data_IF_646808617718
#
_entry.id   IF_646808617718
#
_cell.length_a   1.000
_cell.length_b   1.000
_cell.length_c   1.000
_cell.angle_alpha   90.00
_cell.angle_beta   90.00
_cell.angle_gamma   90.00
#
_symmetry.space_group_name_H-M   'P 1'
#
loop_
_entity.id
_entity.type
_entity.pdbx_description
1 polymer ?
#
# COMPACT_ATOMS: atom_id res chain seq x y z
N UNK A 1 -10.03 -56.07 -3.45
CA UNK A 1 -9.83 -54.81 -3.69
C UNK A 1 -9.65 -53.75 -2.58
N UNK A 2 -8.75 -52.78 -2.56
CA UNK A 2 -8.99 -51.75 -1.64
C UNK A 2 -9.67 -50.37 -2.26
N UNK A 3 -10.75 -49.72 -1.45
CA UNK A 3 -11.91 -49.28 -1.74
C UNK A 3 -11.04 -47.86 -2.32
N UNK A 4 -11.63 -46.61 -2.66
CA UNK A 4 -10.78 -45.39 -2.98
C UNK A 4 -10.76 -44.70 -1.81
N UNK A 5 -9.84 -44.86 -0.78
CA UNK A 5 -9.75 -43.77 -0.10
C UNK A 5 -10.15 -42.47 -0.72
N UNK A 6 -11.66 -42.14 -0.21
CA UNK A 6 -11.85 -40.49 -0.06
C UNK A 6 -11.05 -39.40 0.16
N UNK A 7 -10.25 -39.30 -0.65
CA UNK A 7 -9.15 -37.72 -0.46
C UNK A 7 -10.63 -36.78 0.12
N UNK A 8 -10.39 -36.91 1.43
CA UNK A 8 -10.82 -35.68 2.48
C UNK A 8 -10.53 -34.51 2.07
N UNK A 9 -11.24 -33.70 1.15
CA UNK A 9 -11.40 -32.40 0.38
C UNK A 9 -11.19 -31.67 1.91
N UNK A 10 -9.73 -30.84 1.72
CA UNK A 10 -9.21 -30.10 2.61
C UNK A 10 -10.39 -28.78 3.03
N UNK A 11 -10.99 -28.91 3.81
CA UNK A 11 -11.71 -27.63 3.74
C UNK A 11 -11.12 -26.47 3.48
N UNK A 12 -11.98 -26.02 1.91
CA UNK A 12 -11.48 -24.82 1.79
C UNK A 12 -12.51 -23.49 2.27
N UNK A 13 -11.36 -22.29 2.07
CA UNK A 13 -11.73 -21.11 2.30
C UNK A 13 -12.56 -20.18 0.68
N UNK A 14 -13.11 -19.29 1.47
CA UNK A 14 -13.44 -18.64 0.36
C UNK A 14 -12.08 -17.23 -0.64
N UNK A 15 -11.30 -17.64 0.10
CA UNK A 15 -9.79 -17.30 -0.79
C UNK A 15 -9.35 -17.92 -1.53
N UNK A 16 -9.30 -19.06 -1.32
CA UNK A 16 -8.58 -20.13 -1.99
C UNK A 16 -9.94 -20.48 -2.88
N UNK A 17 -10.89 -20.75 -3.03
CA UNK A 17 -11.73 -21.02 -3.76
C UNK A 17 -12.11 -19.77 -4.90
N UNK A 18 -11.76 -18.43 -4.57
CA UNK A 18 -11.63 -17.51 -5.57
C UNK A 18 -10.37 -17.37 -6.45
N UNK A 19 -9.27 -17.51 -5.82
CA UNK A 19 -7.83 -17.96 -6.35
C UNK A 19 -7.63 -19.28 -7.77
N UNK A 20 -8.51 -20.26 -7.19
CA UNK A 20 -8.51 -21.26 -7.88
C UNK A 20 -9.46 -21.15 -9.15
N UNK A 21 -10.42 -20.16 -8.86
CA UNK A 21 -11.48 -19.92 -10.15
C UNK A 21 -11.03 -19.09 -11.28
N UNK A 22 -9.79 -17.83 -10.68
CA UNK A 22 -9.20 -17.06 -11.18
C UNK A 22 -8.29 -17.56 -12.11
N UNK A 23 -7.55 -18.28 -11.61
CA UNK A 23 -6.59 -19.73 -12.65
C UNK A 23 -7.53 -20.06 -13.31
N UNK A 24 -8.02 -20.91 -12.68
CA UNK A 24 -8.70 -21.89 -14.19
C UNK A 24 -9.62 -20.90 -15.07
N UNK A 25 -10.05 -19.76 -14.94
CA UNK A 25 -10.79 -19.06 -15.83
C UNK A 25 -9.49 -18.11 -16.82
N UNK A 26 -8.16 -18.44 -16.37
CA UNK A 26 -6.65 -17.91 -16.96
C UNK A 26 -6.88 -16.57 -17.08
N UNK A 27 -7.37 -15.73 -15.84
CA UNK A 27 -6.97 -14.07 -15.62
C UNK A 27 -6.17 -13.70 -15.02
N UNK A 28 -5.09 -14.88 -14.48
CA UNK A 28 -3.90 -14.12 -14.29
C UNK A 28 -3.04 -15.55 -14.74
N UNK A 29 -1.61 -14.86 -15.35
CA UNK A 29 -0.81 -16.31 -15.92
C UNK A 29 -0.22 -17.36 -14.45
N UNK A 30 0.20 -16.31 -13.51
CA UNK A 30 0.83 -16.69 -11.96
C UNK A 30 0.14 -15.98 -10.83
N UNK A 31 0.44 -16.97 -9.75
CA UNK A 31 -0.52 -15.48 -8.31
C UNK A 31 1.20 -15.20 -8.09
N UNK A 32 0.53 -13.87 -7.60
CA UNK A 32 1.61 -13.22 -6.72
C UNK A 32 0.70 -12.71 -5.73
N UNK A 33 1.22 -12.95 -4.34
CA UNK A 33 1.03 -12.08 -3.22
C UNK A 33 1.91 -11.29 -2.28
N UNK A 34 1.67 -10.73 -1.45
CA UNK A 34 2.30 -10.31 -0.47
C UNK A 34 1.77 -10.44 0.79
N UNK A 35 3.37 -10.17 1.83
CA UNK A 35 2.82 -9.90 2.85
C UNK A 35 3.64 -8.25 3.63
N UNK A 36 3.20 -7.22 3.34
CA UNK A 36 3.39 -5.87 3.55
C UNK A 36 3.47 -5.29 5.16
N UNK A 37 4.11 -5.65 6.24
CA UNK A 37 4.43 -4.88 7.14
C UNK A 37 4.80 -3.99 7.25
N UNK A 38 4.47 -2.75 8.11
CA UNK A 38 4.98 -1.56 8.98
C UNK A 38 6.70 -1.88 9.16
N UNK A 39 7.55 -1.61 9.17
CA UNK A 39 9.02 -1.51 10.05
C UNK A 39 9.20 -0.63 11.40
N UNK A 40 7.88 -0.76 12.01
CA UNK A 40 7.85 0.07 13.14
C UNK A 40 7.90 -0.58 14.77
N UNK A 41 7.74 -2.24 14.26
CA UNK A 41 7.66 -3.18 15.20
C UNK A 41 8.09 -4.58 15.21
N UNK A 42 7.67 -5.46 16.24
CA UNK A 42 8.52 -6.47 16.39
C UNK A 42 6.90 -7.63 15.70
N UNK A 43 7.46 -8.73 14.91
CA UNK A 43 5.99 -9.62 14.76
C UNK A 43 5.79 -10.30 15.89
N UNK A 44 4.43 -10.22 16.15
CA UNK A 44 3.71 -10.96 17.25
C UNK A 44 2.74 -12.47 16.38
N UNK A 45 2.67 -13.16 17.36
CA UNK A 45 1.57 -14.77 16.60
C UNK A 45 0.60 -14.02 15.76
N UNK A 46 -0.25 -12.67 15.65
CA UNK A 46 -1.16 -12.17 14.96
C UNK A 46 -0.50 -12.37 13.28
N UNK A 47 0.35 -11.58 13.05
CA UNK A 47 1.39 -11.70 11.84
C UNK A 47 1.48 -13.41 11.23
N UNK A 48 1.71 -14.18 11.65
CA UNK A 48 1.80 -15.39 11.32
C UNK A 48 0.56 -15.87 10.71
N UNK A 49 -0.67 -15.65 11.14
CA UNK A 49 -1.98 -16.01 10.46
C UNK A 49 -1.76 -15.13 8.51
N UNK A 50 -1.46 -13.95 8.96
CA UNK A 50 -1.30 -13.50 7.32
C UNK A 50 0.09 -13.80 6.64
N UNK A 51 1.26 -14.38 6.90
CA UNK A 51 2.37 -15.36 6.38
C UNK A 51 1.85 -16.09 5.95
N UNK A 52 1.38 -17.21 6.66
CA UNK A 52 0.49 -18.44 6.14
C UNK A 52 -0.58 -18.20 5.33
N UNK A 53 -0.82 -17.26 5.22
CA UNK A 53 -2.44 -16.86 4.27
C UNK A 53 -1.05 -16.91 2.89
N UNK A 54 -1.02 -15.78 2.79
CA UNK A 54 -0.24 -15.01 1.82
C UNK A 54 0.70 -16.01 1.37
N UNK A 55 1.91 -16.81 1.98
CA UNK A 55 2.69 -17.38 1.04
C UNK A 55 2.52 -19.18 1.16
N UNK A 56 1.03 -19.38 1.56
CA UNK A 56 0.06 -20.79 1.55
C UNK A 56 -0.35 -20.75 0.29
N UNK A 57 -0.91 -20.02 -0.04
CA UNK A 57 -1.64 -19.43 -1.22
C UNK A 57 -0.92 -19.30 -2.62
N UNK A 58 0.62 -18.37 -2.07
CA UNK A 58 1.33 -18.71 -3.47
C UNK A 58 2.23 -20.31 -3.46
N UNK A 59 1.84 -20.92 -2.45
CA UNK A 59 2.86 -22.66 -2.65
C UNK A 59 1.58 -23.06 -3.26
N UNK A 60 0.55 -23.38 -2.75
CA UNK A 60 -0.41 -24.12 -3.06
C UNK A 60 -0.95 -24.08 -4.86
N UNK A 61 -0.88 -22.84 -5.36
CA UNK A 61 -0.88 -22.60 -7.00
C UNK A 61 0.11 -21.63 -7.79
N UNK A 62 1.25 -22.58 -6.99
CA UNK A 62 2.43 -21.89 -7.73
C UNK A 62 2.82 -20.81 -8.33
N UNK A 63 2.46 -20.07 -7.54
CA UNK A 63 2.91 -18.37 -7.31
C UNK A 63 4.12 -17.97 -6.44
N UNK A 64 4.27 -17.07 -6.50
CA UNK A 64 4.93 -16.40 -5.30
C UNK A 64 4.71 -15.51 -4.29
N UNK A 65 5.13 -15.14 -2.86
CA UNK A 65 4.77 -14.09 -2.15
C UNK A 65 6.22 -13.32 -2.05
N UNK A 66 5.82 -11.87 -2.21
CA UNK A 66 6.38 -10.83 -2.21
C UNK A 66 6.70 -10.71 -0.48
N UNK A 67 7.95 -10.02 0.56
CA UNK A 67 7.82 -9.22 1.58
C UNK A 67 8.09 -8.29 1.32
N UNK A 68 7.43 -7.32 1.39
CA UNK A 68 7.80 -5.34 1.39
C UNK A 68 7.47 -4.86 2.65
N UNK A 69 8.36 -4.28 2.66
CA UNK A 69 8.53 -3.27 3.87
C UNK A 69 7.33 -2.11 3.67
N UNK A 70 6.36 -1.74 3.90
CA UNK A 70 5.61 -0.84 4.07
C UNK A 70 5.87 0.34 4.32
N UNK A 71 7.39 0.76 4.08
CA UNK A 71 7.83 2.62 5.05
C UNK A 71 7.79 3.26 4.26
N UNK A 72 6.47 4.22 4.47
CA UNK A 72 6.42 5.30 3.94
C UNK A 72 6.14 6.04 5.01
N UNK A 73 6.50 6.37 6.54
CA UNK A 73 6.41 6.85 7.51
C UNK A 73 7.73 6.87 8.08
N UNK A 74 8.31 8.24 7.91
CA UNK A 74 9.77 8.53 8.20
C UNK A 74 10.11 8.23 9.16
N UNK A 75 9.35 8.62 10.56
CA UNK A 75 10.00 9.24 11.80
C UNK A 75 9.40 7.58 12.41
N UNK A 76 9.00 6.52 12.41
CA UNK A 76 8.53 5.29 13.26
C UNK A 76 9.43 3.99 12.79
N UNK A 77 10.70 4.18 11.79
CA UNK A 77 10.59 3.09 11.00
C UNK A 77 12.18 3.20 10.81
N UNK A 78 12.87 1.73 11.68
CA UNK A 78 14.01 1.47 11.85
C UNK A 78 14.93 0.23 11.21
N UNK A 79 15.92 0.34 10.63
CA UNK A 79 16.43 -1.31 10.43
C UNK A 79 16.50 -2.72 11.21
N UNK A 80 16.02 -1.78 12.63
CA UNK A 80 16.35 -2.86 13.47
C UNK A 80 15.06 -4.16 13.41
N UNK A 81 13.81 -3.48 13.19
CA UNK A 81 12.37 -3.63 12.75
C UNK A 81 12.25 -4.89 11.07
N UNK A 82 12.92 -3.82 10.20
CA UNK A 82 13.67 -5.10 9.08
C UNK A 82 14.08 -5.95 9.20
N UNK A 83 15.14 -5.61 10.03
CA UNK A 83 16.21 -6.94 9.71
C UNK A 83 14.87 -8.26 10.91
N UNK A 84 14.63 -7.80 11.98
CA UNK A 84 14.05 -8.77 12.78
C UNK A 84 12.58 -9.33 11.66
N UNK A 85 11.90 -8.48 11.24
CA UNK A 85 10.73 -8.82 10.15
C UNK A 85 11.01 -9.78 9.47
N UNK A 86 12.55 -9.69 8.41
CA UNK A 86 12.79 -10.64 7.32
C UNK A 86 13.50 -11.66 7.82
N UNK A 87 13.83 -11.85 9.87
CA UNK A 87 14.73 -12.91 9.96
C UNK A 87 13.24 -13.65 10.80
N UNK A 88 12.27 -13.20 10.96
CA UNK A 88 10.76 -14.25 11.82
C UNK A 88 9.90 -14.76 10.48
N UNK A 89 10.04 -14.08 9.22
CA UNK A 89 8.95 -14.66 7.90
C UNK A 89 9.93 -15.57 7.25
N UNK A 90 11.27 -15.35 7.17
CA UNK A 90 12.45 -16.54 6.65
C UNK A 90 12.11 -17.85 7.97
N UNK A 91 12.16 -17.66 8.77
CA UNK A 91 12.36 -18.67 10.20
C UNK A 91 11.07 -19.25 9.54
N UNK A 92 9.31 -18.74 9.94
CA UNK A 92 8.74 -19.26 9.70
C UNK A 92 8.32 -20.07 8.50
N UNK A 93 8.40 -19.87 7.29
CA UNK A 93 8.13 -20.38 5.91
C UNK A 93 9.31 -21.60 5.87
N UNK A 94 10.19 -21.25 6.72
CA UNK A 94 11.92 -22.44 6.20
C UNK A 94 10.79 -23.55 6.79
N UNK A 95 11.36 -24.76 4.73
CA UNK A 95 10.88 -26.12 4.88
C UNK A 95 9.57 -26.38 4.11
N UNK A 96 8.49 -25.18 4.15
CA UNK A 96 7.07 -25.54 3.36
C UNK A 96 6.90 -24.51 2.53
N UNK A 97 7.54 -23.23 2.31
CA UNK A 97 7.04 -22.18 1.28
C UNK A 97 8.34 -21.26 1.24
N UNK A 98 9.50 -21.49 2.08
CA UNK A 98 10.76 -21.44 1.08
C UNK A 98 11.04 -20.87 -0.05
N UNK A 99 10.78 -21.52 -1.23
CA UNK A 99 10.76 -21.54 -2.43
C UNK A 99 9.87 -20.87 -3.11
N UNK A 100 8.98 -20.59 -2.79
CA UNK A 100 7.97 -19.39 -3.12
C UNK A 100 7.90 -17.88 -3.02
N UNK A 101 9.17 -17.62 -1.46
CA UNK A 101 9.53 -15.93 -1.50
C UNK A 101 10.19 -15.59 -3.18
N UNK A 102 9.20 -14.37 -2.81
CA UNK A 102 9.11 -13.41 -4.63
C UNK A 102 10.75 -13.02 -4.89
N UNK A 103 11.66 -13.20 -4.18
CA UNK A 103 13.53 -12.41 -4.10
C UNK A 103 13.43 -12.12 -2.85
N UNK A 104 14.56 -10.65 -3.30
CA UNK A 104 14.80 -9.60 -2.19
C UNK A 104 13.73 -9.10 -1.66
N UNK A 105 13.41 -8.66 -0.35
CA UNK A 105 12.71 -7.81 0.33
C UNK A 105 12.67 -7.04 -0.30
N UNK A 106 11.10 -5.84 -0.41
CA UNK A 106 10.66 -4.65 -1.70
C UNK A 106 10.32 -3.86 -0.49
N UNK A 107 11.00 -2.51 -0.77
CA UNK A 107 10.19 -1.60 0.12
C UNK A 107 9.43 -0.48 -0.75
N UNK A 108 8.35 0.09 0.17
CA UNK A 108 7.77 1.08 -0.91
C UNK A 108 8.20 2.69 -0.94
N UNK A 109 9.14 2.41 -0.39
CA UNK A 109 10.01 3.80 -0.28
C UNK A 109 10.82 3.54 -1.96
N UNK A 110 11.33 2.47 -2.33
CA UNK A 110 11.93 2.48 -3.48
C UNK A 110 10.74 3.05 -5.09
N UNK A 111 9.22 3.01 -4.58
CA UNK A 111 8.68 3.43 -5.37
C UNK A 111 8.19 4.87 -5.31
N UNK A 112 8.89 5.72 -4.23
CA UNK A 112 8.72 6.91 -4.09
C UNK A 112 8.10 8.23 -5.51
N UNK A 113 9.20 7.36 -6.25
CA UNK A 113 9.59 8.29 -7.86
C UNK A 113 8.38 8.29 -8.35
N UNK A 114 7.43 7.05 -8.62
CA UNK A 114 6.90 6.73 -9.59
C UNK A 114 5.43 6.76 -8.54
N UNK A 115 5.34 6.80 -7.55
CA UNK A 115 4.09 7.20 -6.67
C UNK A 115 3.90 8.76 -6.81
N UNK A 116 4.99 9.76 -6.74
CA UNK A 116 4.93 11.12 -7.59
C UNK A 116 4.47 11.20 -8.87
N UNK A 117 5.13 10.61 -9.58
CA UNK A 117 4.66 10.61 -11.19
C UNK A 117 3.15 10.10 -11.10
N UNK A 118 2.35 9.58 -10.40
CA UNK A 118 1.47 9.07 -10.68
C UNK A 118 0.54 10.53 -9.85
N UNK A 119 0.57 10.62 -8.58
CA UNK A 119 -0.16 12.05 -8.37
C UNK A 119 0.08 13.12 -9.61
N UNK A 120 1.36 13.54 -9.80
CA UNK A 120 0.85 14.49 -11.08
C UNK A 120 0.27 14.11 -12.07
N UNK A 121 0.22 12.80 -12.25
CA UNK A 121 -0.52 12.80 -13.62
C UNK A 121 -2.11 12.62 -13.10
N UNK A 122 -2.15 11.97 -12.10
CA UNK A 122 -3.88 12.49 -11.33
C UNK A 122 -4.46 14.05 -11.51
N UNK A 123 -3.29 14.93 -11.00
CA UNK A 123 -3.44 16.07 -10.96
C UNK A 123 -3.70 16.71 -12.17
N UNK A 124 -2.90 16.41 -12.92
CA UNK A 124 -3.41 16.61 -14.69
C UNK A 124 -4.67 16.17 -15.27
N UNK A 125 -4.95 15.28 -14.87
CA UNK A 125 -6.12 15.07 -14.93
C UNK A 125 -7.49 15.47 -14.46
N UNK A 126 -7.07 16.46 -13.27
CA UNK A 126 -8.25 17.20 -12.47
C UNK A 126 -8.68 16.52 -11.70
N UNK A 127 -7.55 15.32 -11.36
CA UNK A 127 -8.67 14.39 -10.54
C UNK A 127 -7.73 14.31 -8.90
N UNK A 128 -6.81 15.50 -8.61
CA UNK A 128 -6.41 15.37 -7.52
C UNK A 128 -6.17 16.96 -7.23
N UNK A 129 -6.37 17.51 -6.18
CA UNK A 129 -5.80 18.93 -6.10
C UNK A 129 -4.94 19.50 -4.83
N UNK A 130 -4.28 20.18 -4.60
CA UNK A 130 -3.84 20.91 -3.45
C UNK A 130 -4.66 21.44 -2.99
N UNK A 131 -4.62 20.98 -0.98
CA UNK A 131 -5.98 21.51 -0.07
C UNK A 131 -4.58 22.40 0.89
N UNK A 132 -4.85 23.75 1.47
CA UNK A 132 -4.14 24.61 2.18
C UNK A 132 -5.55 24.52 3.49
N UNK A 133 -6.16 23.07 3.78
CA UNK A 133 -7.22 23.72 4.91
C UNK A 133 -6.33 22.47 6.41
N UNK A 134 -6.41 22.97 7.30
CA UNK A 134 -5.74 22.38 8.31
C UNK A 134 -6.40 20.48 8.36
N UNK A 135 -5.54 20.05 9.13
CA UNK A 135 -6.42 18.66 9.21
C UNK A 135 -7.88 18.70 10.30
N UNK A 136 -8.40 19.87 11.19
CA UNK A 136 -9.18 19.72 12.03
C UNK A 136 -10.27 20.26 10.77
N UNK A 137 -9.96 21.47 9.89
CA UNK A 137 -11.01 21.92 9.08
C UNK A 137 -11.19 19.99 8.05
N UNK A 138 -10.15 19.83 7.46
CA UNK A 138 -10.38 18.60 6.62
C UNK A 138 -11.33 17.83 7.11
N UNK A 139 -11.48 17.43 8.05
CA UNK A 139 -12.07 16.16 9.23
C UNK A 139 -13.47 16.67 9.09
N UNK A 140 -13.73 18.15 9.73
CA UNK A 140 -15.00 18.54 9.70
C UNK A 140 -15.82 18.49 8.52
N UNK A 141 -15.02 19.20 7.09
CA UNK A 141 -16.05 19.34 5.96
C UNK A 141 -15.80 17.66 4.96
N UNK A 142 -15.26 16.71 5.38
CA UNK A 142 -15.82 15.40 4.87
C UNK A 142 -16.78 15.06 6.09
N UNK A 143 -16.78 15.31 7.38
CA UNK A 143 -17.87 14.62 7.87
C UNK A 143 -19.20 15.22 7.60
N UNK A 144 -19.26 16.95 7.34
CA UNK A 144 -20.74 17.12 6.89
C UNK A 144 -20.82 17.14 5.23
N UNK A 145 -19.73 16.20 4.17
CA UNK A 145 -19.99 16.73 2.86
C UNK A 145 -19.34 17.39 1.99
N UNK A 146 -19.19 18.73 3.02
CA UNK A 146 -18.87 20.60 2.41
C UNK A 146 -17.48 19.95 1.52
N UNK A 147 -17.30 20.60 0.33
CA UNK A 147 -16.35 20.74 -0.48
C UNK A 147 -15.54 21.62 0.30
N UNK A 148 -14.31 21.59 0.24
CA UNK A 148 -12.83 22.64 0.46
C UNK A 148 -12.66 23.66 -0.39
N UNK A 149 -12.89 25.02 -0.04
CA UNK A 149 -12.59 26.05 -0.88
C UNK A 149 -11.45 25.75 -1.98
N UNK A 150 -10.24 25.21 -1.90
CA UNK A 150 -9.10 24.59 -3.07
C UNK A 150 -9.69 23.88 -3.52
N UNK A 151 -11.09 22.84 -3.95
CA UNK A 151 -11.28 22.10 -4.84
C UNK A 151 -11.14 22.27 -6.12
N UNK A 152 -11.55 23.85 -6.64
CA UNK A 152 -12.11 24.24 -8.13
C UNK A 152 -10.91 24.61 -8.73
N UNK A 153 -9.25 24.83 -7.54
CA UNK A 153 -8.34 25.14 -8.56
C UNK A 153 -8.03 24.92 -9.68
N UNK A 154 -7.24 25.85 -10.60
CA UNK A 154 -6.80 25.56 -11.97
C UNK A 154 -5.73 23.61 -11.68
N UNK A 155 -5.83 23.47 -13.15
CA UNK A 155 -4.66 22.66 -12.67
C UNK A 155 -3.33 22.52 -12.90
N UNK A 156 -3.16 23.57 -12.85
CA UNK A 156 -1.83 24.35 -13.26
C UNK A 156 -1.29 25.03 -12.04
N UNK A 157 -2.27 25.05 -11.41
CA UNK A 157 -2.54 25.87 -9.87
C UNK A 157 -1.46 24.84 -8.99
N UNK A 158 -2.79 23.68 -9.12
CA UNK A 158 -2.35 22.47 -8.70
C UNK A 158 -0.95 21.84 -8.46
N UNK A 159 -0.54 21.76 -9.95
CA UNK A 159 0.96 21.24 -10.45
C UNK A 159 2.09 22.30 -9.66
N UNK A 160 1.89 23.25 -9.62
CA UNK A 160 3.10 24.16 -9.17
C UNK A 160 3.25 24.11 -7.28
N UNK A 161 1.95 24.43 -6.90
CA UNK A 161 2.11 23.45 -6.07
C UNK A 161 2.25 22.75 -5.29
N UNK A 162 2.10 21.68 -6.08
CA UNK A 162 2.79 20.23 -5.91
C UNK A 162 4.37 20.04 -5.47
N UNK A 163 4.94 20.81 -6.89
CA UNK A 163 5.97 21.19 -6.61
C UNK A 163 6.89 21.65 -5.99
N UNK A 164 6.29 22.90 -5.58
CA UNK A 164 6.90 23.43 -4.68
C UNK A 164 6.96 22.35 -3.08
N UNK A 165 5.93 21.81 -2.50
CA UNK A 165 5.61 20.81 -1.86
C UNK A 165 6.67 20.17 -1.31
N UNK A 166 6.82 19.48 -2.82
CA UNK A 166 7.90 18.42 -2.75
C UNK A 166 9.30 19.11 -2.71
N UNK A 167 9.89 19.80 -3.20
CA UNK A 167 10.91 21.44 -2.93
C UNK A 167 11.19 21.57 -1.34
N UNK A 168 9.96 21.22 -0.43
CA UNK A 168 9.70 21.78 0.93
C UNK A 168 9.99 23.13 1.57
N UNK A 169 8.75 23.92 0.33
CA UNK A 169 8.56 25.42 0.85
C UNK A 169 7.56 25.92 1.76
N UNK A 170 6.96 24.53 2.23
CA UNK A 170 5.80 24.75 3.27
C UNK A 170 6.16 24.03 4.57
N UNK A 171 5.72 24.47 5.68
CA UNK A 171 6.00 23.56 6.30
C UNK A 171 4.79 21.83 6.87
N UNK A 172 5.44 21.60 8.04
CA UNK A 172 4.81 20.26 7.91
C UNK A 172 2.75 20.21 8.41
N UNK A 173 2.64 19.82 7.92
CA UNK A 173 0.97 19.48 7.80
C UNK A 173 0.21 21.09 7.23
N UNK A 174 0.91 21.86 6.43
CA UNK A 174 0.50 23.19 6.03
C UNK A 174 -0.49 22.73 4.83
N UNK A 175 -0.23 21.92 3.78
CA UNK A 175 -0.95 21.24 2.69
C UNK A 175 -0.74 19.57 2.68
N UNK A 176 -1.80 19.49 1.61
CA UNK A 176 -2.20 18.08 1.46
C UNK A 176 -2.32 17.95 0.00
N UNK A 177 -1.77 16.89 -0.27
CA UNK A 177 -2.82 16.13 -2.02
C UNK A 177 -3.78 15.97 -1.59
N UNK A 178 -5.23 15.99 -2.41
CA UNK A 178 -6.35 15.13 -2.08
C UNK A 178 -6.86 14.86 -3.44
N UNK A 179 -7.25 13.80 -3.30
CA UNK A 179 -8.14 12.94 -4.81
C UNK A 179 -9.69 13.87 -4.59
N UNK A 180 -9.73 13.99 -5.94
CA UNK A 180 -10.93 14.47 -6.20
C UNK A 180 -12.10 13.63 -6.78
N UNK A 181 -12.82 12.71 -5.45
CA UNK A 181 -13.88 11.98 -5.99
C UNK A 181 -15.24 12.48 -5.79
N UNK A 182 -15.70 12.65 -4.52
CA UNK A 182 -17.23 12.54 -4.13
C UNK A 182 -17.75 12.81 -2.79
N UNK A 183 -17.89 13.76 -2.08
CA UNK A 183 -18.30 14.81 -1.05
C UNK A 183 -19.56 14.65 -0.54
N UNK A 184 -20.27 14.03 -1.63
CA UNK A 184 -21.33 13.22 -1.06
C UNK A 184 -21.37 12.06 -1.00
N UNK A 185 -20.29 11.35 -1.21
CA UNK A 185 -20.47 9.77 -1.01
C UNK A 185 -20.99 9.01 0.32
N UNK A 186 -21.80 8.21 0.29
CA UNK A 186 -21.85 7.66 1.84
C UNK A 186 -20.83 7.08 2.52
N UNK A 187 -19.72 6.69 1.72
CA UNK A 187 -18.52 5.96 2.33
C UNK A 187 -17.77 7.60 2.60
N UNK A 188 -17.30 7.54 3.65
CA UNK A 188 -16.43 9.04 4.01
C UNK A 188 -15.20 8.80 3.71
N UNK A 189 -14.39 7.36 3.04
CA UNK A 189 -13.13 7.34 2.62
C UNK A 189 -13.20 7.60 0.92
N UNK A 190 -14.08 7.85 0.83
CA UNK A 190 -14.54 7.91 -0.61
C UNK A 190 -14.52 10.02 -1.20
N UNK A 191 -14.93 10.60 -0.40
CA UNK A 191 -14.85 11.92 0.44
C UNK A 191 -13.15 12.28 0.22
N UNK A 192 -13.17 12.84 -0.91
CA UNK A 192 -11.76 13.33 -1.30
C UNK A 192 -10.66 13.11 -0.48
N UNK A 193 -10.22 11.72 -0.01
CA UNK A 193 -9.25 11.33 0.93
C UNK A 193 -7.54 11.98 0.38
N UNK A 194 -6.89 11.90 1.24
CA UNK A 194 -5.48 12.23 1.24
C UNK A 194 -4.82 11.37 0.71
N UNK A 195 -3.41 11.96 -0.19
CA UNK A 195 -2.95 11.28 -0.65
C UNK A 195 -1.42 11.40 -0.34
N UNK A 196 -1.22 12.56 -0.59
CA UNK A 196 0.44 13.00 0.39
C UNK A 196 0.03 14.43 0.94
N UNK A 197 1.33 14.27 2.28
CA UNK A 197 1.29 15.58 3.40
C UNK A 197 2.66 15.39 3.77
N UNK A 198 2.75 16.43 3.80
CA UNK A 198 4.31 17.47 4.23
C UNK A 198 4.74 17.16 5.26
N UNK A 199 5.92 16.54 5.20
CA UNK A 199 6.77 16.11 6.68
C UNK A 199 8.17 16.45 6.67
N UNK A 200 8.97 17.32 7.14
CA UNK A 200 10.41 17.22 7.34
C UNK A 200 11.20 16.37 8.49
N UNK A 201 10.90 15.06 7.75
CA UNK A 201 12.17 14.13 8.50
C UNK A 201 13.15 13.06 7.24
N UNK A 202 13.99 12.86 8.17
CA UNK A 202 14.55 12.04 7.23
C UNK A 202 13.98 10.62 7.20
N UNK A 203 14.11 10.09 6.23
CA UNK A 203 13.78 8.29 6.05
C UNK A 203 14.83 7.42 6.24
N UNK A 204 14.06 6.18 6.76
CA UNK A 204 15.32 5.22 6.99
C UNK A 204 16.08 4.80 5.41
N UNK A 205 15.28 4.80 4.97
CA UNK A 205 15.68 4.22 3.54
C UNK A 205 16.18 5.25 2.29
N UNK A 206 15.55 6.16 2.55
CA UNK A 206 15.58 7.36 1.39
C UNK A 206 16.21 8.92 2.02
N UNK A 207 16.85 8.71 2.80
CA UNK A 207 17.29 9.64 3.46
C UNK A 207 16.27 11.11 3.12
N UNK A 208 16.99 12.23 3.24
CA UNK A 208 16.66 13.44 2.92
C UNK A 208 15.80 13.88 1.90
N UNK A 209 15.84 12.73 0.81
CA UNK A 209 15.06 13.33 -1.14
C UNK A 209 13.91 13.60 -0.55
N UNK A 210 13.76 12.71 0.16
CA UNK A 210 11.66 13.38 0.48
C UNK A 210 10.90 14.50 1.42
N UNK A 211 10.63 15.85 1.21
CA UNK A 211 9.66 16.26 2.77
C UNK A 211 8.17 15.69 2.33
N UNK A 212 7.77 15.09 1.13
CA UNK A 212 6.20 14.82 1.11
C UNK A 212 6.52 13.18 1.51
N UNK A 213 5.38 12.77 1.63
CA UNK A 213 4.88 11.38 2.26
C UNK A 213 3.68 11.08 1.62
N UNK A 214 3.67 9.59 0.59
CA UNK A 214 2.12 9.28 0.55
C UNK A 214 1.65 8.84 1.93
N UNK A 215 -0.06 8.78 1.79
CA UNK A 215 -0.47 8.37 2.86
C UNK A 215 -0.75 6.44 2.30
N UNK A 216 -1.47 5.75 3.17
CA UNK A 216 -1.13 4.30 3.15
C UNK A 216 -1.88 4.00 1.78
N UNK A 217 -3.40 4.75 1.51
CA UNK A 217 -4.98 3.87 0.51
C UNK A 217 -3.76 4.12 -0.51
N UNK A 218 -2.91 5.63 -0.93
CA UNK A 218 -2.26 5.59 -1.76
C UNK A 218 -0.64 4.88 -2.37
N UNK A 219 -0.13 4.71 -1.11
CA UNK A 219 1.31 3.91 -1.65
C UNK A 219 0.77 2.39 -1.97
N UNK A 220 -0.05 1.66 -1.08
CA UNK A 220 -0.69 0.34 -0.82
C UNK A 220 -1.10 -0.16 -1.98
N UNK A 221 -1.67 0.52 -2.86
CA UNK A 221 -2.53 -0.01 -3.60
C UNK A 221 -1.87 -0.07 -5.24
N UNK A 222 -1.28 1.18 -5.14
CA UNK A 222 -0.24 1.34 -6.27
C UNK A 222 1.51 0.43 -5.98
N UNK A 223 1.77 0.42 -4.77
CA UNK A 223 2.63 -0.46 -4.80
C UNK A 223 2.20 -2.21 -5.01
N UNK A 224 1.22 -2.77 -4.96
CA UNK A 224 0.80 -3.70 -5.66
C UNK A 224 0.51 -3.79 -7.05
N UNK A 225 0.41 -2.75 -7.82
CA UNK A 225 0.14 -2.26 -8.68
C UNK A 225 1.56 -2.63 -9.89
N UNK A 226 2.52 -2.28 -9.07
CA UNK A 226 4.16 -1.97 -9.68
C UNK A 226 4.14 -3.42 -9.74
N UNK A 227 4.21 -4.23 -8.13
CA UNK A 227 4.75 -5.35 -8.08
C UNK A 227 4.19 -6.51 -8.87
N UNK A 228 2.63 -6.25 -9.88
CA UNK A 228 2.01 -7.11 -9.96
C UNK A 228 1.28 -7.70 -9.32
N UNK A 229 0.81 -7.32 -8.40
CA UNK A 229 0.15 -8.52 -7.02
C UNK A 229 -1.17 -8.61 -7.76
N UNK A 230 -1.80 -10.17 -7.56
CA UNK A 230 -3.08 -10.59 -8.41
C UNK A 230 -3.77 -10.54 -7.13
N UNK A 231 -3.59 -10.92 -5.83
CA UNK A 231 -4.43 -10.93 -4.85
C UNK A 231 -3.98 -10.48 -3.27
N UNK A 232 -4.30 -9.09 -3.40
CA UNK A 232 -3.99 -8.34 -2.11
C UNK A 232 -4.92 -8.81 -1.06
N UNK A 233 -4.20 -9.48 -0.22
CA UNK A 233 -4.67 -9.92 0.69
C UNK A 233 -4.67 -9.33 2.52
#
# INVERSE_FOLDING_TARGET
MPEPTDKHSVPTDFIREIVADDLHAGKYRQIVTRFPPEPNGYLHIGHAKSICLNFGIAREFGGICNIRMDDTNPTKEETEYVDSIIADVRWLIDGWADKHLGGTPLYASDYFDKLYDYAVDLTRNAKAYVDDMTPEQTDEYRRIGKESPFRNRPVEENLDLLGRMKAGEFPDNSRTLRAKIDMQAPNIWLRDPVLYRIRHASHHHTGSKWCIYPMYDWAHTLSDYIEGITHSL
#
